data_IF_111906000775
#
_entry.id   IF_111906000775
#
_cell.length_a   1.000
_cell.length_b   1.000
_cell.length_c   1.000
_cell.angle_alpha   90.00
_cell.angle_beta   90.00
_cell.angle_gamma   90.00
#
_symmetry.space_group_name_H-M   'P 1'
#
loop_
_entity.id
_entity.type
_entity.pdbx_description
1 polymer ?
#
# COMPACT_ATOMS: atom_id res chain seq x y z
N UNK A 1 -1.28 -17.14 -3.04
CA UNK A 1 -2.91 -16.44 -3.08
C UNK A 1 -3.95 -17.86 -2.53
N UNK A 2 -4.47 -17.74 -1.30
CA UNK A 2 -5.30 -18.66 -0.99
C UNK A 2 -6.83 -17.96 -1.08
N UNK A 3 -7.83 -18.65 -1.85
CA UNK A 3 -9.06 -18.92 -2.56
C UNK A 3 -9.90 -18.29 -0.94
N UNK A 4 -10.87 -17.50 -0.90
CA UNK A 4 -11.81 -17.18 0.36
C UNK A 4 -10.84 -16.29 1.53
N UNK A 5 -9.66 -16.02 1.21
CA UNK A 5 -8.74 -15.22 2.11
C UNK A 5 -8.51 -13.55 2.19
N UNK A 6 -8.83 -13.26 0.53
CA UNK A 6 -8.09 -12.57 -0.19
C UNK A 6 -9.49 -11.66 -0.61
N UNK A 7 -9.57 -10.28 -0.12
CA UNK A 7 -10.52 -9.37 -0.44
C UNK A 7 -12.18 -9.99 -0.05
N UNK A 8 -12.05 -10.30 1.23
CA UNK A 8 -13.71 -11.07 1.66
C UNK A 8 -14.38 -10.25 1.33
N UNK A 9 -14.77 -8.55 1.72
CA UNK A 9 -15.73 -7.93 1.36
C UNK A 9 -16.03 -7.72 0.09
N UNK A 10 -15.24 -8.04 -0.87
CA UNK A 10 -15.62 -7.95 -2.48
C UNK A 10 -15.72 -9.31 -2.96
N UNK A 11 -15.51 -10.25 -2.14
CA UNK A 11 -16.17 -11.77 -2.33
C UNK A 11 -17.53 -11.92 -1.86
N UNK A 12 -17.80 -11.00 -0.91
CA UNK A 12 -19.22 -11.51 -0.62
C UNK A 12 -20.23 -11.03 -1.64
N UNK A 13 -19.86 -10.11 -2.23
CA UNK A 13 -20.60 -9.64 -3.69
C UNK A 13 -20.44 -10.47 -5.02
N UNK A 14 -19.06 -10.75 -4.96
CA UNK A 14 -18.62 -10.93 -6.72
C UNK A 14 -18.39 -13.09 -6.95
N UNK A 15 -18.14 -13.38 -5.39
CA UNK A 15 -17.80 -14.54 -5.33
C UNK A 15 -16.09 -14.91 -4.65
N UNK A 16 -15.72 -15.75 -4.36
CA UNK A 16 -14.26 -15.77 -3.74
C UNK A 16 -13.75 -16.23 -5.20
N UNK A 17 -14.42 -16.61 -6.39
CA UNK A 17 -13.49 -16.84 -7.73
C UNK A 17 -13.51 -16.04 -8.22
N UNK A 18 -13.72 -14.90 -8.47
CA UNK A 18 -14.06 -13.98 -9.39
C UNK A 18 -13.01 -12.52 -8.17
N UNK A 19 -13.24 -12.68 -6.64
CA UNK A 19 -12.56 -11.80 -5.64
C UNK A 19 -11.25 -11.82 -5.90
N UNK A 20 -10.66 -13.29 -6.25
CA UNK A 20 -9.27 -14.02 -6.40
C UNK A 20 -8.89 -13.56 -7.60
N UNK A 21 -8.81 -13.41 -8.74
CA UNK A 21 -8.76 -13.03 -10.59
C UNK A 21 -8.62 -11.45 -10.37
N UNK A 22 -9.87 -10.51 -9.12
CA UNK A 22 -9.42 -9.04 -9.38
C UNK A 22 -8.52 -8.87 -8.45
N UNK A 23 -8.18 -9.68 -7.75
CA UNK A 23 -7.15 -9.54 -6.38
C UNK A 23 -5.61 -9.61 -7.10
N UNK A 24 -5.61 -11.16 -8.32
CA UNK A 24 -4.35 -11.29 -8.78
C UNK A 24 -4.13 -10.04 -9.94
N UNK A 25 -4.96 -9.65 -10.64
CA UNK A 25 -5.03 -7.95 -11.36
C UNK A 25 -4.73 -7.12 -10.71
N UNK A 26 -4.98 -7.01 -9.74
CA UNK A 26 -4.44 -4.90 -8.77
C UNK A 26 -3.17 -5.85 -8.54
N UNK A 27 -2.15 -6.75 -8.03
CA UNK A 27 -0.77 -7.24 -8.24
C UNK A 27 -0.32 -6.77 -9.08
N UNK A 28 -0.84 -7.46 -10.53
CA UNK A 28 0.30 -7.51 -11.10
C UNK A 28 -0.38 -5.78 -12.18
N UNK A 29 -1.09 -5.21 -11.86
CA UNK A 29 -0.80 -3.17 -11.92
C UNK A 29 0.02 -2.94 -10.51
N UNK A 30 0.33 -3.08 -9.73
CA UNK A 30 1.25 -2.70 -8.88
C UNK A 30 2.46 -3.34 -9.13
N UNK A 31 3.23 -4.33 -9.61
CA UNK A 31 4.05 -4.73 -9.95
C UNK A 31 4.79 -3.87 -11.34
N UNK A 32 3.49 -3.66 -12.01
CA UNK A 32 3.76 -2.79 -13.36
C UNK A 32 4.05 -1.56 -12.73
N UNK A 33 3.54 -0.92 -12.32
CA UNK A 33 3.89 0.63 -11.93
C UNK A 33 5.42 0.48 -10.71
N UNK A 34 5.57 -0.99 -10.12
CA UNK A 34 6.86 -0.83 -9.37
C UNK A 34 7.94 -0.92 -10.36
N UNK A 35 7.71 -1.95 -10.84
CA UNK A 35 8.73 -2.49 -11.94
C UNK A 35 9.67 -1.40 -12.46
N UNK A 36 9.26 -0.39 -12.74
CA UNK A 36 9.93 0.91 -13.77
C UNK A 36 10.71 1.26 -12.62
N UNK A 37 10.68 1.84 -11.24
CA UNK A 37 11.48 2.34 -10.34
C UNK A 37 12.89 2.12 -10.25
N UNK A 38 13.52 2.78 -9.97
CA UNK A 38 15.46 2.28 -9.82
C UNK A 38 15.18 2.68 -8.30
N UNK A 39 15.18 1.64 -7.91
CA UNK A 39 15.41 1.54 -6.28
C UNK A 39 15.21 0.15 -5.84
N UNK A 40 15.96 -0.26 -4.50
CA UNK A 40 15.38 -1.59 -4.20
C UNK A 40 13.99 -1.96 -3.60
N UNK A 41 13.56 -3.10 -3.67
CA UNK A 41 12.02 -3.39 -4.04
C UNK A 41 11.79 -4.68 -3.01
N UNK A 42 10.80 -4.51 -2.19
CA UNK A 42 10.76 -5.65 -0.98
C UNK A 42 9.26 -5.70 -1.58
N UNK A 43 8.75 -7.48 -1.19
CA UNK A 43 7.59 -7.54 -1.20
C UNK A 43 7.52 -8.33 0.19
N UNK A 44 6.22 -8.05 0.92
CA UNK A 44 6.12 -9.15 2.13
C UNK A 44 4.68 -9.60 2.53
N UNK A 45 5.00 -10.23 2.33
CA UNK A 45 3.82 -12.09 2.63
C UNK A 45 3.34 -11.82 3.74
N UNK A 46 2.07 -12.23 3.87
CA UNK A 46 1.03 -12.10 4.69
C UNK A 46 1.27 -13.88 5.87
N UNK A 47 1.56 -14.93 4.74
CA UNK A 47 1.30 -16.10 5.17
C UNK A 47 2.86 -17.23 5.11
N UNK A 48 2.90 -16.95 3.96
CA UNK A 48 4.23 -17.33 3.05
C UNK A 48 4.77 -17.07 1.87
N UNK A 49 6.24 -17.14 1.63
CA UNK A 49 6.97 -16.47 0.68
C UNK A 49 6.58 -17.67 -0.28
N UNK A 50 6.20 -17.21 -1.24
CA UNK A 50 6.28 -17.95 -2.68
C UNK A 50 7.24 -17.39 -3.79
N UNK A 51 8.36 -18.39 -4.30
CA UNK A 51 9.56 -18.16 -4.94
C UNK A 51 9.24 -18.17 -6.68
N UNK A 52 7.50 -18.91 -7.00
CA UNK A 52 7.19 -19.09 -8.60
C UNK A 52 6.55 -17.66 -8.73
N UNK A 53 6.11 -16.65 -7.59
CA UNK A 53 4.77 -15.87 -8.32
C UNK A 53 5.51 -14.88 -9.24
N UNK A 54 4.36 -13.73 -9.50
CA UNK A 54 4.93 -12.47 -10.67
C UNK A 54 5.57 -11.80 -10.09
N UNK A 55 6.54 -11.70 -8.78
CA UNK A 55 7.34 -10.36 -7.87
C UNK A 55 8.78 -11.53 -8.78
N UNK A 56 9.37 -11.45 -9.31
CA UNK A 56 10.78 -11.47 -10.06
C UNK A 56 11.72 -11.35 -8.90
N UNK A 57 12.43 -12.59 -8.61
CA UNK A 57 13.24 -12.64 -7.33
C UNK A 57 14.37 -11.87 -7.73
N UNK A 58 15.24 -11.31 -8.83
CA UNK A 58 16.05 -10.95 -9.18
C UNK A 58 15.66 -9.41 -8.93
N UNK A 59 14.94 -8.87 -8.94
CA UNK A 59 13.91 -7.46 -8.32
C UNK A 59 13.13 -7.10 -7.74
N UNK A 60 12.73 -8.56 -6.76
CA UNK A 60 11.90 -7.95 -5.67
C UNK A 60 12.52 -8.51 -4.43
N UNK A 61 13.27 -8.25 -3.04
CA UNK A 61 13.48 -9.52 -2.32
C UNK A 61 12.13 -10.06 -1.38
N UNK A 62 11.91 -10.91 -0.87
CA UNK A 62 10.33 -11.59 -0.70
C UNK A 62 11.08 -11.84 0.99
N UNK A 63 9.84 -10.84 2.02
CA UNK A 63 10.38 -11.17 3.40
C UNK A 63 8.34 -11.92 3.70
N UNK A 64 8.37 -12.08 5.25
CA UNK A 64 7.04 -12.64 5.75
C UNK A 64 7.14 -11.68 6.54
N UNK A 65 5.60 -10.61 6.23
CA UNK A 65 5.27 -9.79 7.54
C UNK A 65 5.00 -10.68 8.84
N UNK A 66 5.64 -9.55 9.75
CA UNK A 66 6.04 -9.98 10.96
C UNK A 66 4.58 -8.94 11.79
N UNK A 67 3.93 -9.33 13.10
CA UNK A 67 2.87 -8.70 13.47
C UNK A 67 1.54 -9.23 14.24
N UNK A 68 0.62 -8.96 14.60
CA UNK A 68 -0.58 -9.38 14.86
C UNK A 68 -1.41 -8.73 14.10
N UNK A 69 -1.34 -7.04 14.09
CA UNK A 69 -1.84 -6.13 13.85
C UNK A 69 -1.59 -5.57 12.04
N UNK A 70 -1.99 -5.35 11.22
CA UNK A 70 -1.76 -4.23 10.28
C UNK A 70 -0.33 -3.24 10.30
N UNK A 71 -0.70 -2.70 11.28
CA UNK A 71 0.03 -1.06 12.19
C UNK A 71 1.07 -2.27 12.61
N UNK A 72 1.07 -3.20 13.30
CA UNK A 72 2.54 -3.74 13.88
C UNK A 72 3.21 -4.85 12.44
N UNK A 73 2.74 -5.24 11.39
CA UNK A 73 3.29 -5.46 10.38
C UNK A 73 3.87 -4.29 9.59
N UNK A 74 3.22 -3.42 9.31
CA UNK A 74 4.19 -2.28 8.51
C UNK A 74 4.84 -1.24 9.48
N UNK A 75 4.92 -1.33 10.64
CA UNK A 75 6.19 -1.02 11.74
C UNK A 75 7.09 -1.75 11.95
N UNK A 76 7.23 -2.95 11.92
CA UNK A 76 8.08 -4.24 11.53
C UNK A 76 8.85 -4.12 9.95
N UNK A 77 7.82 -4.02 8.70
CA UNK A 77 8.54 -4.29 7.92
C UNK A 77 9.32 -2.60 7.66
N UNK A 78 8.24 -1.55 7.79
CA UNK A 78 10.09 -0.24 8.11
C UNK A 78 11.06 -0.37 8.63
N UNK A 79 10.73 -0.98 10.52
CA UNK A 79 12.05 -1.00 10.86
C UNK A 79 13.27 -1.44 10.42
N UNK A 80 12.95 -2.85 9.84
CA UNK A 80 13.81 -3.59 9.21
C UNK A 80 14.53 -3.18 8.10
N UNK A 81 13.90 -2.19 7.53
CA UNK A 81 14.75 -1.62 6.18
C UNK A 81 15.05 0.08 6.67
N UNK A 82 14.88 -0.25 7.84
CA UNK A 82 15.75 1.86 8.70
C UNK A 82 17.13 0.47 8.79
N UNK A 83 16.94 -0.36 9.70
CA UNK A 83 18.24 -1.00 10.22
C UNK A 83 18.84 -1.57 9.19
N UNK A 84 18.37 -1.76 8.15
CA UNK A 84 19.74 -2.30 7.08
C UNK A 84 20.45 -0.40 6.53
N UNK A 85 19.97 0.30 7.01
CA UNK A 85 20.43 1.36 6.66
C UNK A 85 19.62 2.12 5.78
N UNK A 86 18.44 2.00 5.26
CA UNK A 86 18.06 2.52 4.15
C UNK A 86 17.45 4.27 4.81
N UNK A 87 17.49 4.99 3.67
CA UNK A 87 17.26 6.26 4.07
C UNK A 87 16.26 7.02 3.87
N UNK A 88 15.45 6.34 3.24
CA UNK A 88 14.38 6.74 2.20
C UNK A 88 13.40 5.45 2.15
N UNK A 89 12.18 5.22 2.75
CA UNK A 89 11.34 3.92 2.45
C UNK A 89 10.16 4.17 2.30
N UNK A 90 9.63 3.67 1.52
CA UNK A 90 8.01 4.16 1.16
C UNK A 90 7.24 2.48 1.48
N UNK A 91 6.09 2.47 2.25
CA UNK A 91 5.67 1.42 2.08
C UNK A 91 4.10 1.75 0.93
N UNK A 92 3.76 0.55 0.27
CA UNK A 92 2.33 0.44 -0.39
C UNK A 92 1.37 -0.35 -0.36
N UNK A 93 0.15 -0.36 -0.33
CA UNK A 93 -0.59 -0.77 -0.84
C UNK A 93 -0.38 -1.41 -1.84
N UNK A 94 -1.28 -2.81 -2.39
CA UNK A 94 -1.10 -3.36 -3.56
C UNK A 94 -2.67 -3.40 -4.14
N UNK A 95 -4.13 -2.40 -3.87
CA UNK A 95 -5.37 -2.77 -4.61
C UNK A 95 -5.70 -0.89 -4.99
N UNK A 96 -4.77 -0.59 -4.58
CA UNK A 96 -4.89 0.90 -5.65
C UNK A 96 -4.48 0.75 -7.10
N UNK A 97 -5.23 0.75 -7.75
CA UNK A 97 -5.13 0.80 -9.31
C UNK A 97 -5.14 2.45 -9.98
N UNK A 98 -5.31 3.11 -8.83
CA UNK A 98 -4.87 4.46 -9.34
C UNK A 98 -3.73 5.15 -9.31
N UNK A 99 -2.86 4.43 -8.78
CA UNK A 99 -1.23 4.80 -8.03
C UNK A 99 -0.61 4.21 -9.21
N UNK A 100 0.16 5.56 -9.78
CA UNK A 100 0.87 5.55 -10.94
C UNK A 100 2.36 5.83 -10.51
N UNK A 101 3.24 5.31 -11.15
CA UNK A 101 4.74 5.19 -11.20
C UNK A 101 4.94 6.75 -10.40
N UNK A 102 5.07 8.05 -11.17
CA UNK A 102 5.31 9.33 -11.25
C UNK A 102 4.77 9.36 -9.37
N UNK A 103 3.72 9.07 -8.92
CA UNK A 103 3.51 9.56 -7.40
C UNK A 103 4.75 8.89 -6.56
N UNK A 104 5.28 7.49 -6.93
CA UNK A 104 5.98 6.70 -5.88
C UNK A 104 6.90 7.92 -5.68
N UNK A 105 7.69 8.11 -7.17
CA UNK A 105 8.69 9.04 -7.64
C UNK A 105 8.42 10.42 -6.85
N UNK A 106 7.50 11.09 -7.13
CA UNK A 106 7.35 12.07 -6.16
C UNK A 106 7.37 11.85 -4.46
N UNK A 107 7.18 10.60 -3.96
CA UNK A 107 6.83 10.40 -2.47
C UNK A 107 8.76 10.78 -2.39
N UNK A 108 9.23 9.72 -2.98
CA UNK A 108 11.08 9.86 -2.71
C UNK A 108 11.66 11.58 -2.44
N UNK A 109 11.20 12.06 -3.66
CA UNK A 109 11.50 13.57 -3.89
C UNK A 109 10.96 14.23 -2.70
N UNK A 110 9.80 14.36 -2.64
CA UNK A 110 9.10 15.21 -1.61
C UNK A 110 9.81 14.86 0.14
N UNK A 111 10.26 13.56 -0.12
CA UNK A 111 10.89 12.97 1.15
C UNK A 111 12.62 13.46 1.72
N UNK A 112 13.21 14.01 0.17
CA UNK A 112 14.61 15.22 0.43
C UNK A 112 13.97 16.67 1.90
N UNK A 113 12.83 16.92 1.68
CA UNK A 113 12.73 18.02 2.03
C UNK A 113 11.57 17.45 3.98
N UNK A 114 10.97 16.43 3.40
CA UNK A 114 9.78 16.12 4.36
C UNK A 114 10.38 15.10 5.38
N UNK A 115 9.70 14.79 6.48
CA UNK A 115 9.88 13.69 7.22
C UNK A 115 8.97 12.64 7.31
N UNK A 116 7.61 12.36 6.53
CA UNK A 116 7.04 12.01 6.44
C UNK A 116 6.28 12.40 4.77
N UNK A 117 5.82 11.11 4.04
CA UNK A 117 5.00 11.63 3.01
C UNK A 117 3.88 10.38 2.96
N UNK A 118 2.20 10.59 3.05
CA UNK A 118 1.52 10.24 2.87
C UNK A 118 0.66 10.18 1.61
N UNK A 119 -0.17 9.11 1.33
CA UNK A 119 -0.90 8.89 -0.24
C UNK A 119 -2.12 8.63 1.12
N UNK A 120 -3.11 9.62 0.79
CA UNK A 120 -4.56 9.49 1.34
C UNK A 120 -5.60 8.50 0.46
N UNK A 121 -6.28 7.49 1.50
CA UNK A 121 -7.07 6.93 0.24
C UNK A 121 -8.23 7.47 0.73
N UNK A 122 -9.53 7.21 0.19
CA UNK A 122 -10.68 7.98 0.24
C UNK A 122 -11.26 7.66 1.48
N UNK A 123 -11.24 6.09 2.16
CA UNK A 123 -11.78 5.20 3.17
C UNK A 123 -11.34 5.89 4.72
N UNK A 124 -10.65 7.05 4.74
CA UNK A 124 -9.82 7.88 6.25
C UNK A 124 -8.50 7.02 6.44
N UNK A 125 -8.17 6.03 5.56
CA UNK A 125 -6.68 5.38 5.71
C UNK A 125 -5.53 5.95 4.82
N UNK A 126 -4.71 4.98 3.94
CA UNK A 126 -3.26 5.44 2.77
C UNK A 126 -3.13 4.34 2.25
N UNK A 127 -3.50 4.84 0.67
CA UNK A 127 -2.33 3.82 0.16
C UNK A 127 -0.91 4.01 0.03
N UNK A 128 -0.24 4.91 0.72
CA UNK A 128 0.67 4.99 0.55
C UNK A 128 1.80 5.69 1.86
N UNK A 129 2.81 5.18 2.26
CA UNK A 129 3.37 6.24 3.88
C UNK A 129 4.56 5.66 3.69
N UNK A 130 5.52 7.08 3.51
CA UNK A 130 7.14 7.00 3.25
C UNK A 130 7.74 7.59 4.09
N UNK A 131 8.54 7.35 4.36
CA UNK A 131 9.76 8.31 5.63
C UNK A 131 11.07 8.27 5.74
N UNK A 132 11.27 8.93 5.97
CA UNK A 132 13.15 9.73 6.42
C UNK A 132 13.78 9.01 7.30
N UNK A 133 13.38 8.64 8.42
CA UNK A 133 13.36 8.08 9.89
C UNK A 133 12.74 7.86 10.14
N UNK A 134 12.93 6.47 10.90
CA UNK A 134 12.00 5.55 11.35
C UNK A 134 11.56 6.54 12.80
N UNK A 135 9.92 6.32 12.64
CA UNK A 135 8.96 7.15 13.68
C UNK A 135 8.22 5.88 14.16
N UNK A 136 8.86 5.32 15.02
CA UNK A 136 7.74 4.10 15.22
C UNK A 136 6.37 4.48 15.99
N UNK A 137 6.76 5.78 16.79
CA UNK A 137 4.58 6.59 17.22
C UNK A 137 3.89 6.78 16.28
N UNK A 138 4.32 6.46 15.08
CA UNK A 138 2.92 6.61 14.27
C UNK A 138 2.21 5.41 14.12
N UNK A 139 2.84 4.19 14.72
CA UNK A 139 2.12 2.76 14.91
C UNK A 139 1.34 2.54 16.32
N UNK A 140 1.48 3.47 16.95
CA UNK A 140 1.23 3.12 18.06
C UNK A 140 -0.32 3.66 18.30
N UNK A 141 -1.08 2.85 19.62
CA UNK A 141 -2.41 3.22 20.00
C UNK A 141 -3.55 4.00 18.19
N UNK A 142 -3.59 2.92 17.39
CA UNK A 142 -4.16 3.48 16.51
C UNK A 142 -4.96 2.39 16.30
N UNK A 143 -6.37 2.78 15.47
CA UNK A 143 -7.31 1.67 15.08
C UNK A 143 -6.94 1.51 13.29
N UNK A 144 -6.49 0.33 12.77
CA UNK A 144 -5.67 0.39 11.93
C UNK A 144 -6.82 -0.24 10.35
N UNK A 145 -7.81 -0.32 11.08
CA UNK A 145 -9.22 -0.55 10.26
C UNK A 145 -10.29 0.62 10.25
N UNK A 146 -10.42 2.16 11.09
CA UNK A 146 -10.80 2.65 11.15
C UNK A 146 -10.94 3.91 10.31
N UNK A 147 -11.69 4.90 10.08
CA UNK A 147 -11.63 5.43 9.26
C UNK A 147 -10.99 6.90 9.28
N UNK A 148 -10.61 7.19 10.90
CA UNK A 148 -9.77 7.89 11.12
C UNK A 148 -8.36 8.34 10.68
N UNK A 149 -7.84 7.07 10.74
CA UNK A 149 -6.56 6.40 10.51
C UNK A 149 -5.17 7.59 10.27
N UNK A 150 -6.32 8.62 8.96
CA UNK A 150 -5.39 8.89 8.42
C UNK A 150 -5.34 10.65 9.22
N UNK A 151 -6.32 10.78 9.97
CA UNK A 151 -6.41 12.00 11.15
C UNK A 151 -5.78 12.11 12.09
N UNK A 152 -5.89 10.34 12.63
CA UNK A 152 -4.69 10.22 13.71
C UNK A 152 -3.30 10.15 14.03
N UNK A 153 -3.08 9.96 12.31
CA UNK A 153 -1.45 9.81 11.75
C UNK A 153 -1.47 11.12 12.01
N UNK A 154 -1.65 12.36 11.21
CA UNK A 154 -1.67 13.85 11.12
C UNK A 154 -1.33 14.37 12.44
N UNK A 155 -2.60 14.16 13.31
CA UNK A 155 -2.15 14.72 15.33
C UNK A 155 -0.95 14.25 15.41
N UNK A 156 -0.48 12.91 15.52
CA UNK A 156 0.74 12.84 15.78
C UNK A 156 1.74 12.92 15.36
N UNK A 157 2.00 13.47 14.12
CA UNK A 157 2.71 14.08 13.02
C UNK A 157 2.89 15.56 13.44
N UNK A 158 2.10 15.95 13.70
CA UNK A 158 1.59 17.59 14.70
C UNK A 158 2.64 17.54 16.24
N UNK A 159 1.95 16.42 17.18
CA UNK A 159 2.87 16.57 18.04
C UNK A 159 4.03 16.50 17.92
N UNK A 160 4.05 15.88 16.99
CA UNK A 160 6.39 15.46 17.14
C UNK A 160 6.82 16.89 16.34
N UNK A 161 5.95 17.89 15.41
CA UNK A 161 6.55 18.81 14.99
C UNK A 161 7.21 18.43 13.71
N UNK A 162 7.11 17.19 13.34
CA UNK A 162 7.72 16.82 11.60
C UNK A 162 6.98 17.23 10.63
N UNK A 163 7.39 17.04 9.94
CA UNK A 163 7.45 17.99 8.86
C UNK A 163 6.67 16.74 7.52
N UNK A 164 5.67 16.83 7.02
CA UNK A 164 5.05 15.74 6.66
C UNK A 164 4.10 16.22 5.06
N UNK A 165 4.40 15.61 3.74
CA UNK A 165 3.79 15.87 2.37
C UNK A 165 2.56 15.05 2.41
N UNK A 166 1.03 15.91 2.00
CA UNK A 166 0.19 14.54 1.38
C UNK A 166 0.08 14.60 -0.26
N UNK A 167 0.43 13.53 -0.92
CA UNK A 167 -0.09 12.95 -1.81
C UNK A 167 -1.87 13.29 -2.76
N UNK A 168 -2.05 12.96 -3.69
CA UNK A 168 -3.44 13.31 -3.98
C UNK A 168 -3.86 12.25 -3.56
N UNK A 169 -5.10 12.44 -3.31
CA UNK A 169 -6.33 11.23 -2.31
C UNK A 169 -6.61 10.12 -3.40
N UNK A 170 -6.58 8.65 -3.26
CA UNK A 170 -6.93 7.87 -4.27
C UNK A 170 -7.77 7.10 -3.61
N UNK A 171 -8.16 5.99 -4.29
CA UNK A 171 -9.77 5.24 -3.73
C UNK A 171 -9.00 3.38 -4.02
N UNK A 172 -8.62 2.98 -3.16
CA UNK A 172 -8.33 1.06 -2.85
C UNK A 172 -9.72 0.70 -3.67
N UNK A 173 -9.75 -0.64 -4.30
CA UNK A 173 -10.81 -1.51 -4.58
C UNK A 173 -11.09 -2.53 -3.14
N UNK A 174 -12.02 -2.24 -2.36
CA UNK A 174 -12.67 -3.29 -1.50
C UNK A 174 -13.60 -3.43 -1.62
N UNK A 175 -14.76 -3.03 -2.89
CA UNK A 175 -16.06 -3.38 -2.75
C UNK A 175 -16.01 -3.45 -4.28
N UNK A 176 -17.27 -3.85 -4.66
CA UNK A 176 -18.06 -4.06 -6.01
C UNK A 176 -18.16 -1.97 -6.36
N UNK A 177 -18.79 -1.50 -5.90
CA UNK A 177 -18.81 -0.11 -5.27
C UNK A 177 -17.81 0.83 -5.83
N UNK A 178 -16.28 0.26 -5.13
CA UNK A 178 -15.10 0.66 -5.75
C UNK A 178 -14.59 0.31 -7.30
N UNK A 179 -14.95 -0.87 -8.07
CA UNK A 179 -14.84 -1.20 -9.05
C UNK A 179 -15.75 -0.32 -10.02
N UNK A 180 -16.76 -0.26 -10.07
CA UNK A 180 -18.00 0.70 -10.90
C UNK A 180 -17.59 2.45 -10.69
N UNK A 181 -17.23 2.40 -9.74
CA UNK A 181 -16.67 4.05 -9.74
C UNK A 181 -15.11 4.10 -10.61
N UNK A 182 -14.59 2.92 -10.63
CA UNK A 182 -13.34 3.46 -11.81
C UNK A 182 -13.75 3.14 -12.60
N UNK A 183 -14.63 2.11 -13.40
CA UNK A 183 -15.32 2.04 -14.69
C UNK A 183 -16.14 3.05 -15.07
N UNK A 184 -16.14 4.07 -14.23
CA UNK A 184 -16.93 5.44 -14.78
C UNK A 184 -16.37 6.66 -14.70
N UNK A 185 -14.88 6.43 -14.78
CA UNK A 185 -13.42 7.14 -14.56
C UNK A 185 -12.11 7.21 -15.51
N UNK A 186 -12.61 6.06 -15.82
CA UNK A 186 -11.52 5.32 -16.93
C UNK A 186 -12.07 5.72 -18.46
N UNK A 187 -11.56 5.80 -19.35
CA UNK A 187 -11.97 5.61 -20.95
C UNK A 187 -11.58 3.58 -20.92
N UNK A 188 -10.87 3.49 -20.10
CA UNK A 188 -11.39 1.52 -20.16
C UNK A 188 -12.57 1.26 -19.27
N UNK A 189 -13.19 0.39 -20.49
CA UNK A 189 -14.35 -0.10 -19.43
C UNK A 189 -13.92 -1.51 -18.60
N UNK A 190 -14.82 -1.60 -17.64
CA UNK A 190 -14.86 -2.38 -16.45
C UNK A 190 -14.26 -4.02 -17.53
N UNK A 191 -14.74 -4.12 -18.42
CA UNK A 191 -14.82 -5.00 -19.34
C UNK A 191 -13.21 -5.53 -19.67
N UNK A 192 -12.88 -4.73 -19.96
CA UNK A 192 -11.00 -5.10 -20.09
C UNK A 192 -10.03 -5.58 -18.66
N UNK A 193 -10.89 -5.17 -17.68
CA UNK A 193 -10.63 -5.23 -15.86
C UNK A 193 -11.02 -6.71 -15.60
N UNK A 194 -11.96 -7.20 -16.39
CA UNK A 194 -12.23 -8.74 -15.95
C UNK A 194 -12.71 -10.09 -17.20
#
# INVERSE_FOLDING_TARGET
LDKGKVKTRLAESVGDDQALIIYHKLLQYTRSVTKQLNCDKFVYYSDRIDHNDLWDNMKYEKHLQQGQSLGERMQSALADQFALGKQRVVIIGSDCIELETYMIKEAFAVLENNDVVIGPASDGGYYLLGMRKFLPTLFENKEWSGDNLLMDTLLDLKKMSAKYYLLKTLNDIDTVEDLDSIGRRSEQKPEDWF
#
